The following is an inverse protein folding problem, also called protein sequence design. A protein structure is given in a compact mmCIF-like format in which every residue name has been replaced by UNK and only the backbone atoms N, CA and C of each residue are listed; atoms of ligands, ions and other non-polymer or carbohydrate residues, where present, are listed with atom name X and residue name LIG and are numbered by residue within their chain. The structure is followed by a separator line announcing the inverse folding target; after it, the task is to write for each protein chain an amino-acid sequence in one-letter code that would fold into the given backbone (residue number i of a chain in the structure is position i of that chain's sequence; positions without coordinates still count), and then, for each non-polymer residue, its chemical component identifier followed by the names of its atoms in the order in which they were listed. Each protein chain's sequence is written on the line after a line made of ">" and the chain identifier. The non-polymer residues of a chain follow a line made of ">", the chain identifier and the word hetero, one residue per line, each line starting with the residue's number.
data_IF_391099447082
#
_entry.id   IF_391099447082
#
_cell.length_a   1.000
_cell.length_b   1.000
_cell.length_c   1.000
_cell.angle_alpha   90.00
_cell.angle_beta   90.00
_cell.angle_gamma   90.00
#
_symmetry.space_group_name_H-M   'P 1'
#
loop_
_entity.id
_entity.type
_entity.pdbx_description
1 polymer ?
#
# COMPACT_ATOMS: atom_id res chain seq x y z
N UNK A 1 -9.03 22.55 10.10
CA UNK A 1 -7.56 23.68 9.31
C UNK A 1 -6.55 23.79 10.36
N UNK A 2 -5.01 23.34 9.28
CA UNK A 2 -3.80 23.66 9.55
C UNK A 2 -3.01 24.66 8.55
N UNK A 3 -2.63 25.03 9.58
CA UNK A 3 -1.06 26.13 8.84
C UNK A 3 -0.04 25.25 8.26
N UNK A 4 0.21 25.77 6.56
CA UNK A 4 0.98 25.26 5.65
C UNK A 4 2.53 24.80 6.65
N UNK A 5 2.79 25.86 7.58
CA UNK A 5 3.77 25.70 8.41
C UNK A 5 4.13 24.73 9.29
N UNK A 6 2.58 24.05 9.71
CA UNK A 6 2.56 22.83 10.76
C UNK A 6 2.71 21.54 10.08
N UNK A 7 2.80 21.56 8.52
CA UNK A 7 2.67 20.21 7.92
C UNK A 7 3.41 19.18 8.65
N UNK A 8 3.61 18.08 8.29
CA UNK A 8 4.25 17.61 8.85
C UNK A 8 3.86 15.79 7.68
N UNK A 9 4.96 15.10 7.55
CA UNK A 9 4.71 13.81 7.16
C UNK A 9 3.97 12.65 8.12
N UNK A 10 2.78 12.37 7.11
CA UNK A 10 1.51 11.71 7.73
C UNK A 10 0.83 12.16 7.93
N UNK A 11 0.36 13.77 7.83
CA UNK A 11 -0.62 14.43 7.88
C UNK A 11 -1.23 14.45 6.83
N UNK A 12 -2.76 14.44 7.00
CA UNK A 12 -3.97 14.21 5.41
C UNK A 12 -4.51 15.51 5.54
N UNK A 13 -4.68 16.08 4.43
CA UNK A 13 -5.29 17.41 3.62
C UNK A 13 -6.11 17.01 2.58
N UNK A 14 -7.13 18.29 2.76
CA UNK A 14 -8.31 18.68 1.49
C UNK A 14 -7.39 19.80 1.21
N UNK A 15 -7.25 19.38 -0.69
CA UNK A 15 -6.85 20.38 -1.51
C UNK A 15 -7.39 20.41 -2.93
N UNK A 16 -7.75 21.11 -2.98
CA UNK A 16 -8.24 21.40 -4.89
C UNK A 16 -9.22 20.35 -4.98
N UNK A 17 -9.90 19.46 -4.04
CA UNK A 17 -11.33 18.88 -4.50
C UNK A 17 -10.80 17.48 -3.87
N UNK A 18 -9.16 17.59 -3.83
CA UNK A 18 -8.92 15.98 -3.28
C UNK A 18 -8.45 15.52 -2.30
N UNK A 19 -7.98 14.61 -1.99
CA UNK A 19 -7.45 14.17 -0.42
C UNK A 19 -5.81 13.65 -0.68
N UNK A 20 -5.12 14.21 0.50
CA UNK A 20 -3.55 13.72 0.13
C UNK A 20 -3.19 13.59 1.47
N UNK A 21 -2.28 12.98 1.60
CA UNK A 21 -1.31 12.72 2.54
C UNK A 21 0.17 13.34 2.22
N UNK A 22 0.49 13.76 3.25
CA UNK A 22 2.17 14.80 3.22
C UNK A 22 2.81 13.53 3.40
N UNK A 23 3.56 13.49 2.51
CA UNK A 23 4.92 12.80 2.55
C UNK A 23 6.08 13.29 2.89
N UNK A 24 6.55 14.75 2.57
CA UNK A 24 7.95 15.15 3.14
C UNK A 24 7.49 16.77 3.02
N UNK A 25 7.98 17.55 3.36
CA UNK A 25 7.71 19.09 3.35
C UNK A 25 9.32 19.48 3.99
N UNK A 26 9.48 20.70 3.21
CA UNK A 26 10.68 21.63 3.11
C UNK A 26 10.23 23.24 3.14
N UNK A 27 10.49 23.66 4.52
CA UNK A 27 10.56 24.91 4.59
C UNK A 27 11.81 25.89 3.47
N UNK A 28 11.35 26.51 3.05
CA UNK A 28 12.02 27.62 2.27
C UNK A 28 12.05 29.42 2.26
N UNK A 29 13.08 30.02 2.71
CA UNK A 29 13.21 31.67 3.16
C UNK A 29 14.03 31.72 2.22
N UNK A 30 13.41 32.33 1.13
CA UNK A 30 14.38 33.17 -0.06
C UNK A 30 15.03 34.33 0.15
N UNK A 31 15.78 34.63 0.10
CA UNK A 31 16.90 36.05 0.51
C UNK A 31 16.22 37.10 0.14
N UNK A 32 15.20 36.86 -0.80
CA UNK A 32 13.94 38.27 -1.04
C UNK A 32 13.04 37.20 -1.76
N UNK A 33 12.07 37.68 -0.83
CA UNK A 33 10.00 36.77 -1.54
C UNK A 33 9.70 36.48 -0.28
N UNK A 34 8.70 36.41 -0.16
CA UNK A 34 8.30 35.48 0.88
C UNK A 34 8.58 33.95 1.23
N UNK A 35 8.56 33.88 2.57
CA UNK A 35 8.63 32.26 2.92
C UNK A 35 7.62 30.96 2.35
N UNK A 36 8.16 30.19 1.78
CA UNK A 36 7.25 29.06 1.17
C UNK A 36 7.71 27.86 1.50
N UNK A 37 6.59 27.18 1.87
CA UNK A 37 6.42 25.52 2.35
C UNK A 37 6.38 24.99 1.00
N UNK A 38 7.49 23.87 0.92
CA UNK A 38 7.31 22.70 -0.32
C UNK A 38 6.61 21.59 0.26
N UNK A 39 5.17 20.79 -0.42
CA UNK A 39 5.21 19.76 -0.14
C UNK A 39 4.93 18.88 -0.65
N UNK A 40 5.89 17.73 -0.53
CA UNK A 40 5.47 16.35 -1.41
C UNK A 40 3.79 15.75 -1.28
N UNK A 41 2.95 15.40 -1.78
CA UNK A 41 2.08 14.99 -1.64
C UNK A 41 1.27 14.19 -2.47
N UNK A 42 0.75 12.92 -1.66
CA UNK A 42 0.23 11.32 -2.46
C UNK A 42 -1.14 11.48 -2.71
N UNK A 43 -1.76 11.75 -3.33
CA UNK A 43 -3.16 11.77 -3.67
C UNK A 43 -3.87 10.38 -3.63
N UNK A 44 -4.31 10.37 -2.26
CA UNK A 44 -5.00 8.95 -1.61
C UNK A 44 -6.06 8.26 -2.71
N UNK A 45 -6.68 8.88 -3.99
CA UNK A 45 -7.58 8.36 -4.86
C UNK A 45 -6.79 7.85 -5.57
N UNK A 46 -5.70 8.09 -6.26
CA UNK A 46 -5.50 7.76 -7.52
C UNK A 46 -4.01 7.59 -7.17
N UNK A 47 -3.54 7.60 -6.14
CA UNK A 47 -1.88 7.20 -5.47
C UNK A 47 -0.88 7.91 -6.41
N UNK A 48 -1.16 8.98 -7.11
CA UNK A 48 -0.11 10.19 -7.62
C UNK A 48 0.74 10.41 -6.73
N UNK A 49 1.96 11.01 -7.09
CA UNK A 49 2.94 11.78 -5.76
C UNK A 49 3.23 12.95 -6.70
N UNK A 50 3.02 14.25 -6.31
CA UNK A 50 3.65 15.50 -6.54
C UNK A 50 4.16 16.67 -6.14
N UNK A 51 4.66 17.56 -5.71
CA UNK A 51 5.29 18.14 -5.14
C UNK A 51 4.29 19.82 -5.67
N UNK A 52 3.81 19.91 -4.58
CA UNK A 52 2.90 21.39 -4.20
C UNK A 52 3.78 22.45 -3.22
N UNK A 53 3.88 24.03 -4.02
CA UNK A 53 4.42 24.94 -3.31
C UNK A 53 3.30 25.83 -2.58
N UNK A 54 3.11 25.82 -1.12
CA UNK A 54 2.46 26.97 -0.62
C UNK A 54 3.01 28.04 -0.18
N UNK A 55 2.45 29.38 0.04
CA UNK A 55 2.72 29.90 0.59
C UNK A 55 2.75 29.98 2.44
N UNK A 56 4.33 30.22 2.92
CA UNK A 56 4.22 29.96 4.59
C UNK A 56 3.02 30.93 5.26
N UNK A 57 2.07 30.22 5.93
CA UNK A 57 1.67 30.64 7.13
C UNK A 57 0.01 30.66 6.37
N UNK A 58 -0.27 30.54 5.05
CA UNK A 58 -1.58 29.89 4.36
C UNK A 58 -2.34 28.33 5.73
N UNK A 59 -3.44 28.74 5.72
CA UNK A 59 -4.66 27.47 6.09
C UNK A 59 -5.18 26.35 4.90
N UNK A 60 -4.60 24.97 5.45
CA UNK A 60 -5.55 24.27 4.27
C UNK A 60 -6.27 23.67 5.21
N UNK A 61 -7.35 22.89 4.53
CA UNK A 61 -8.33 22.10 5.15
C UNK A 61 -7.71 20.61 5.54
N UNK A 62 -7.97 20.22 6.73
CA UNK A 62 -7.29 18.84 6.92
C UNK A 62 -8.56 18.04 6.82
N UNK A 63 -8.10 16.29 6.47
CA UNK A 63 -8.68 15.39 6.15
C UNK A 63 -9.03 14.23 7.61
N UNK A 64 -9.80 14.07 7.69
CA UNK A 64 -9.98 12.86 8.68
C UNK A 64 -10.13 11.76 8.06
N UNK A 65 -9.29 10.79 7.96
CA UNK A 65 -9.21 9.54 7.39
C UNK A 65 -9.85 8.74 8.19
N UNK A 66 -10.64 7.46 8.18
CA UNK A 66 -11.24 6.52 9.27
C UNK A 66 -10.54 5.16 8.38
N UNK A 67 -9.78 4.51 9.44
CA UNK A 67 -9.07 3.46 9.39
C UNK A 67 -9.65 2.26 10.07
N UNK A 68 -10.31 1.10 9.32
CA UNK A 68 -10.81 0.24 10.21
C UNK A 68 -10.12 -1.27 9.83
N UNK A 69 -9.91 -1.96 10.71
CA UNK A 69 -9.42 -3.29 10.55
C UNK A 69 -10.78 -4.11 10.59
N UNK A 70 -10.41 -5.10 8.84
CA UNK A 70 -10.58 -5.68 8.67
C UNK A 70 -10.38 -7.29 8.18
N UNK A 71 -11.04 -8.51 8.08
CA UNK A 71 -10.69 -9.49 7.84
C UNK A 71 -10.88 -9.62 5.89
N UNK A 72 -9.52 -10.07 5.23
CA UNK A 72 -9.96 -10.60 3.78
C UNK A 72 -10.94 -11.95 4.01
N UNK A 73 -11.74 -11.80 3.53
CA UNK A 73 -12.76 -13.63 3.45
C UNK A 73 -12.12 -13.41 1.95
N UNK A 74 -12.70 -13.40 0.70
CA UNK A 74 -12.73 -14.19 -0.46
C UNK A 74 -13.29 -13.26 -1.58
N UNK A 75 -12.50 -13.59 -2.92
CA UNK A 75 -13.34 -12.70 -4.15
C UNK A 75 -14.12 -13.60 -5.08
N UNK A 76 -15.11 -12.51 -5.65
CA UNK A 76 -15.95 -13.15 -6.32
C UNK A 76 -16.39 -12.07 -7.33
N UNK A 77 -16.28 -12.38 -8.52
CA UNK A 77 -16.78 -11.37 -9.81
C UNK A 77 -16.41 -10.10 -9.72
N UNK A 78 -14.88 -9.96 -9.42
CA UNK A 78 -13.76 -8.47 -9.42
C UNK A 78 -14.59 -7.45 -8.27
N UNK A 79 -15.02 -8.38 -6.77
CA UNK A 79 -15.43 -7.53 -5.95
C UNK A 79 -14.75 -8.52 -4.30
N UNK A 80 -13.74 -8.00 -3.94
CA UNK A 80 -13.39 -8.23 -2.37
C UNK A 80 -14.19 -8.07 -1.38
N UNK A 81 -14.29 -9.51 -0.66
CA UNK A 81 -15.04 -9.44 0.64
C UNK A 81 -14.53 -9.18 2.34
N UNK A 82 -14.58 -8.51 2.44
CA UNK A 82 -14.14 -8.38 4.08
C UNK A 82 -15.16 -8.34 5.05
N UNK A 83 -14.49 -8.51 6.54
CA UNK A 83 -15.31 -8.46 7.32
C UNK A 83 -14.64 -7.91 8.77
N UNK A 84 -15.61 -6.54 9.10
CA UNK A 84 -15.09 -6.40 10.50
C UNK A 84 -15.36 -7.65 11.69
N UNK A 85 -13.88 -7.62 12.77
CA UNK A 85 -13.93 -8.91 13.10
C UNK A 85 -14.96 -8.42 14.43
N UNK A 86 -15.14 -7.14 14.72
CA UNK A 86 -15.30 -6.51 16.16
C UNK A 86 -17.72 -6.81 15.63
N UNK A 87 -17.98 -5.87 14.66
CA UNK A 87 -19.27 -6.05 14.30
C UNK A 87 -20.12 -7.11 13.59
N UNK A 88 -18.80 -7.90 12.63
CA UNK A 88 -19.23 -9.00 12.03
C UNK A 88 -19.87 -8.07 10.48
N UNK A 89 -19.79 -7.15 10.68
CA UNK A 89 -20.24 -6.18 9.24
C UNK A 89 -19.31 -6.72 7.84
N UNK A 90 -20.15 -7.38 6.85
CA UNK A 90 -19.01 -7.54 5.72
C UNK A 90 -19.44 -6.16 4.72
N UNK A 91 -18.09 -5.55 4.10
CA UNK A 91 -17.75 -5.07 3.06
C UNK A 91 -17.45 -5.30 1.77
N UNK A 92 -18.15 -4.84 0.41
CA UNK A 92 -17.64 -4.73 -0.72
C UNK A 92 -16.71 -4.07 -1.17
N UNK A 93 -15.72 -4.16 -1.89
CA UNK A 93 -14.83 -3.62 -2.59
C UNK A 93 -14.17 -3.75 -4.14
N UNK A 94 -14.64 -3.05 -5.16
CA UNK A 94 -14.71 -3.59 -6.19
C UNK A 94 -13.05 -3.67 -6.46
N UNK A 95 -12.86 -4.96 -7.32
CA UNK A 95 -11.08 -4.70 -7.49
C UNK A 95 -10.30 -3.43 -7.59
N UNK A 96 -10.93 -2.65 -9.03
CA UNK A 96 -10.12 -1.53 -9.24
C UNK A 96 -9.75 -0.13 -8.37
N UNK A 97 -10.53 -0.75 -6.63
CA UNK A 97 -9.90 -0.08 -5.81
C UNK A 97 -8.64 -0.61 -5.14
N UNK A 98 -8.38 -1.92 -5.46
CA UNK A 98 -7.32 -2.31 -4.69
C UNK A 98 -6.19 -2.66 -5.19
N UNK A 99 -6.48 -2.65 -6.87
CA UNK A 99 -5.31 -2.89 -7.68
C UNK A 99 -4.40 -4.00 -7.58
N UNK A 100 -2.83 -3.84 -7.76
CA UNK A 100 -1.99 -5.10 -7.94
C UNK A 100 -1.84 -5.40 -6.77
N UNK A 101 -2.37 -4.65 -5.60
CA UNK A 101 -2.18 -5.41 -4.11
C UNK A 101 -3.21 -7.05 -3.59
N UNK A 102 -4.19 -6.67 -4.70
CA UNK A 102 -4.65 -8.38 -4.75
C UNK A 102 -4.44 -9.27 -4.50
N UNK A 103 -3.33 -9.19 -5.24
CA UNK A 103 -2.27 -10.64 -5.07
C UNK A 103 -1.43 -10.87 -4.21
N UNK A 104 -1.44 -10.01 -2.97
CA UNK A 104 -0.64 -10.29 -1.57
C UNK A 104 -1.79 -10.47 -1.19
N UNK A 105 -3.25 -10.04 -1.07
CA UNK A 105 -4.28 -11.06 -0.12
C UNK A 105 -4.57 -12.10 -0.32
N UNK A 106 -3.96 -13.15 0.82
CA UNK A 106 -4.79 -13.99 0.61
C UNK A 106 -5.97 -14.57 2.05
N UNK A 107 -6.87 -15.44 1.90
CA UNK A 107 -8.08 -15.77 2.62
C UNK A 107 -7.89 -15.56 4.54
N UNK A 108 -8.36 -15.13 5.15
CA UNK A 108 -7.85 -14.91 6.73
C UNK A 108 -6.88 -13.56 6.88
N UNK A 109 -6.43 -13.08 6.14
CA UNK A 109 -5.69 -11.60 6.41
C UNK A 109 -6.14 -10.36 6.52
N UNK A 110 -5.89 -9.63 7.96
CA UNK A 110 -6.07 -8.52 8.22
C UNK A 110 -5.76 -7.72 7.80
N UNK A 111 -6.45 -6.59 6.97
CA UNK A 111 -5.68 -5.95 6.89
C UNK A 111 -6.55 -4.19 7.05
N UNK A 112 -6.12 -2.93 7.03
CA UNK A 112 -6.93 -1.66 6.93
C UNK A 112 -7.38 -1.33 6.16
N UNK A 113 -8.97 -1.04 6.48
CA UNK A 113 -9.45 -0.16 5.14
C UNK A 113 -9.38 1.30 5.54
N UNK A 114 -9.02 2.35 4.32
CA UNK A 114 -8.99 3.74 4.65
C UNK A 114 -10.22 4.18 3.99
N UNK A 115 -10.94 4.81 4.61
CA UNK A 115 -12.31 5.73 4.01
C UNK A 115 -12.10 7.18 4.45
N UNK A 116 -12.84 7.99 3.82
CA UNK A 116 -12.96 9.40 4.11
C UNK A 116 -14.65 9.54 3.58
N UNK A 117 -15.40 10.21 4.63
CA UNK A 117 -16.67 10.02 4.60
C UNK A 117 -17.32 8.99 3.77
N UNK A 118 -17.64 8.15 3.96
CA UNK A 118 -17.80 7.19 3.34
C UNK A 118 -17.48 6.68 2.28
N UNK A 119 -16.58 6.83 1.43
CA UNK A 119 -15.97 6.72 0.35
C UNK A 119 -14.70 5.95 0.93
N UNK A 120 -14.81 4.77 0.44
CA UNK A 120 -13.18 3.84 0.50
C UNK A 120 -12.10 4.65 -0.76
N UNK A 121 -10.87 4.60 0.18
CA UNK A 121 -9.62 4.86 -0.58
C UNK A 121 -8.77 3.91 -0.99
N UNK A 122 -9.00 2.54 -0.43
CA UNK A 122 -8.22 1.72 -0.42
C UNK A 122 -7.86 0.84 0.96
N UNK A 123 -6.48 -0.12 0.64
CA UNK A 123 -6.41 -0.85 1.39
C UNK A 123 -5.01 -0.67 1.91
N UNK A 124 -4.51 -1.11 3.57
CA UNK A 124 -3.22 -0.85 3.48
C UNK A 124 -2.90 -2.60 4.15
N UNK A 125 -2.07 -2.34 3.75
CA UNK A 125 -1.83 -4.40 3.60
C UNK A 125 -0.18 -4.58 5.39
N UNK A 126 -0.51 -5.36 5.93
CA UNK A 126 1.24 -5.51 6.44
C UNK A 126 2.03 -5.66 5.84
N UNK A 127 3.38 -5.33 6.39
CA UNK A 127 4.44 -5.07 5.33
C UNK A 127 4.73 -6.27 4.99
N UNK A 128 4.89 -7.51 5.65
CA UNK A 128 5.33 -8.19 5.33
C UNK A 128 3.44 -9.40 5.26
N UNK A 129 3.68 -10.51 4.58
CA UNK A 129 2.78 -11.37 3.84
C UNK A 129 3.11 -13.54 3.86
N UNK A 130 2.77 -14.32 4.48
CA UNK A 130 3.37 -15.46 4.31
C UNK A 130 1.84 -15.73 3.11
N UNK A 131 2.97 -16.31 1.84
CA UNK A 131 2.26 -16.81 0.81
C UNK A 131 2.60 -18.30 0.21
N UNK A 132 2.26 -19.58 0.15
CA UNK A 132 2.54 -21.00 -0.09
C UNK A 132 2.93 -20.70 -1.91
N UNK A 133 4.02 -21.71 -2.03
CA UNK A 133 4.03 -21.71 -3.21
C UNK A 133 3.20 -22.65 -3.97
N UNK A 134 2.75 -21.99 -4.98
CA UNK A 134 2.02 -23.40 -6.23
C UNK A 134 2.79 -23.93 -7.28
N UNK A 135 3.68 -23.39 -7.71
CA UNK A 135 4.01 -23.95 -8.58
C UNK A 135 5.64 -22.70 -9.13
N UNK A 136 6.14 -23.68 -9.44
CA UNK A 136 7.80 -23.07 -9.50
C UNK A 136 8.90 -24.08 -10.57
N UNK A 137 9.66 -23.94 -11.05
CA UNK A 137 10.50 -24.56 -11.97
C UNK A 137 11.58 -25.17 -10.86
N UNK A 138 11.91 -26.37 -11.47
CA UNK A 138 12.99 -27.02 -10.65
C UNK A 138 14.69 -26.74 -10.92
N UNK A 139 15.16 -26.54 -9.90
CA UNK A 139 16.70 -25.51 -10.46
C UNK A 139 17.39 -26.61 -11.71
N UNK A 140 17.86 -25.49 -12.58
CA UNK A 140 18.68 -26.38 -13.02
C UNK A 140 19.62 -26.45 -12.74
N UNK A 141 20.83 -27.77 -12.72
CA UNK A 141 21.86 -28.10 -12.30
C UNK A 141 23.02 -27.26 -13.30
N UNK A 142 23.76 -26.54 -12.49
CA UNK A 142 25.01 -25.98 -13.43
C UNK A 142 25.23 -24.28 -13.36
N UNK A 143 23.86 -23.73 -12.55
CA UNK A 143 24.28 -22.48 -12.60
C UNK A 143 24.39 -22.03 -11.21
N UNK A 144 25.81 -21.81 -11.57
CA UNK A 144 27.05 -21.33 -10.51
C UNK A 144 26.99 -20.32 -9.59
N UNK A 145 26.02 -19.58 -10.19
CA UNK A 145 26.02 -17.96 -9.92
C UNK A 145 25.07 -17.82 -8.30
N UNK A 146 25.86 -17.41 -7.60
CA UNK A 146 25.51 -17.04 -6.17
C UNK A 146 24.50 -16.44 -5.70
N UNK A 147 23.43 -16.16 -6.80
CA UNK A 147 22.27 -15.67 -6.90
C UNK A 147 21.10 -15.43 -7.53
N UNK A 148 21.74 -17.05 -7.85
CA UNK A 148 20.61 -17.27 -8.91
C UNK A 148 19.29 -17.51 -8.41
N UNK A 149 18.16 -17.02 -9.20
CA UNK A 149 16.73 -16.94 -8.98
C UNK A 149 16.06 -17.79 -10.09
N UNK A 150 15.09 -17.98 -9.72
CA UNK A 150 13.81 -18.38 -10.53
C UNK A 150 12.62 -18.40 -10.24
N UNK A 151 11.49 -17.98 -11.46
CA UNK A 151 10.37 -17.80 -10.85
C UNK A 151 9.26 -18.76 -10.63
N UNK A 152 8.20 -18.63 -9.65
CA UNK A 152 7.45 -19.06 -9.00
C UNK A 152 6.57 -18.50 -9.02
N UNK A 153 4.72 -18.98 -8.20
CA UNK A 153 3.49 -18.79 -8.35
C UNK A 153 3.17 -18.98 -7.22
N UNK A 154 2.89 -17.75 -6.58
CA UNK A 154 1.86 -17.56 -4.90
C UNK A 154 0.35 -18.32 -5.68
N UNK A 155 0.16 -18.75 -4.16
CA UNK A 155 -1.41 -19.10 -3.97
C UNK A 155 -2.27 -17.81 -4.38
N UNK A 156 -2.14 -16.94 -4.39
CA UNK A 156 -2.87 -15.53 -5.15
C UNK A 156 -2.78 -15.46 -6.34
N UNK A 157 -1.48 -16.18 -6.96
CA UNK A 157 -1.47 -15.37 -8.56
C UNK A 157 -0.43 -14.29 -8.60
N UNK A 158 0.31 -14.24 -7.51
CA UNK A 158 1.54 -13.27 -7.33
C UNK A 158 2.98 -14.27 -7.95
N UNK A 159 3.49 -13.31 -8.82
CA UNK A 159 4.71 -14.17 -9.46
C UNK A 159 5.81 -14.01 -8.61
N UNK A 160 6.70 -14.06 -8.14
CA UNK A 160 7.77 -13.98 -7.54
C UNK A 160 9.32 -14.93 -7.63
N UNK A 161 10.36 -13.97 -7.73
CA UNK A 161 11.36 -14.28 -7.71
C UNK A 161 12.33 -14.64 -6.57
N UNK A 162 12.32 -16.52 -6.44
CA UNK A 162 12.43 -17.07 -5.49
C UNK A 162 13.92 -17.83 -5.29
N UNK A 163 15.04 -18.19 -4.28
CA UNK A 163 15.67 -18.78 -4.65
C UNK A 163 15.79 -20.03 -5.26
N UNK A 164 16.65 -20.63 -5.53
CA UNK A 164 16.70 -21.95 -6.25
C UNK A 164 16.22 -23.11 -5.56
N UNK A 165 16.47 -23.08 -4.18
CA UNK A 165 16.84 -23.84 -3.06
C UNK A 165 14.67 -24.17 -2.57
N UNK A 166 13.69 -23.12 -3.18
CA UNK A 166 12.74 -22.96 -2.71
C UNK A 166 11.75 -23.69 -3.38
N UNK A 167 10.64 -25.10 -3.20
CA UNK A 167 10.28 -26.06 -3.73
C UNK A 167 8.91 -25.36 -3.64
N UNK A 168 7.50 -26.33 -4.24
CA UNK A 168 6.18 -25.95 -4.50
C UNK A 168 5.99 -26.97 -3.09
N UNK A 169 4.96 -26.47 -2.16
CA UNK A 169 4.21 -26.05 -1.46
C UNK A 169 5.12 -25.36 -0.17
N UNK A 170 6.39 -24.75 -0.24
CA UNK A 170 7.06 -24.21 0.93
C UNK A 170 6.37 -23.05 1.53
N UNK A 171 5.98 -22.13 2.19
CA UNK A 171 5.57 -21.15 2.29
C UNK A 171 6.77 -20.18 2.46
N UNK A 172 6.50 -19.03 1.75
CA UNK A 172 7.78 -17.93 2.07
C UNK A 172 7.39 -16.67 2.42
N UNK A 173 7.82 -15.92 3.12
CA UNK A 173 7.62 -14.65 3.73
C UNK A 173 7.99 -13.26 2.53
N UNK A 174 6.34 -12.67 2.02
CA UNK A 174 6.67 -11.67 0.81
C UNK A 174 6.42 -10.08 1.17
N UNK A 175 7.57 -9.23 0.91
CA UNK A 175 7.24 -7.66 1.24
C UNK A 175 6.05 -6.89 0.70
N UNK A 176 4.90 -6.56 0.89
CA UNK A 176 3.87 -6.20 0.49
C UNK A 176 4.46 -4.50 0.03
N UNK A 177 4.73 -4.06 -0.32
CA UNK A 177 5.76 -2.94 -0.39
C UNK A 177 6.30 -2.88 -2.15
N UNK A 178 7.02 -3.76 -2.24
CA UNK A 178 7.40 -4.14 -3.66
C UNK A 178 6.93 -5.61 -4.24
N UNK A 179 6.33 -6.60 -3.51
CA UNK A 179 6.16 -7.84 -4.01
C UNK A 179 6.94 -8.77 -4.11
N UNK A 180 8.38 -8.56 -3.30
CA UNK A 180 9.74 -9.47 -3.16
C UNK A 180 10.11 -10.33 -2.10
N UNK A 181 10.28 -11.25 -2.61
CA UNK A 181 10.57 -12.15 -1.42
C UNK A 181 11.44 -12.00 -0.37
N UNK A 182 11.66 -12.13 0.63
CA UNK A 182 12.33 -11.69 1.64
C UNK A 182 13.30 -13.17 2.78
N UNK A 183 11.85 -13.86 2.62
CA UNK A 183 12.91 -15.44 3.35
C UNK A 183 11.68 -16.32 3.06
N UNK A 184 12.15 -17.73 3.59
CA UNK A 184 11.36 -18.64 4.08
C UNK A 184 10.28 -18.34 5.56
N UNK A 185 9.26 -18.59 5.53
CA UNK A 185 8.41 -18.60 6.90
C UNK A 185 8.82 -19.11 7.82
#
# INVERSE_FOLDING_TARGET
>A
MISTNDLKNGITIEYDGNIYVVMETQHVKPGKGAAIVKAKLKNLRTGAIFEQTFNAGVKVATAHINKQLMQYLYNMNDIYYFMNMESYEQLEIPASNIGDQSKLLKENLEVYITSYEGEILGIDLPDKVELVITHTEPAVKGNTTTNALKDAECETGLMVRVPLFIEEGETIIVSTADGKYVSRA
#
